data_IF_432298100567
#
_entry.id   IF_432298100567
#
_cell.length_a   1.000
_cell.length_b   1.000
_cell.length_c   1.000
_cell.angle_alpha   90.00
_cell.angle_beta   90.00
_cell.angle_gamma   90.00
#
_symmetry.space_group_name_H-M   'P 1'
#
loop_
_entity.id
_entity.type
_entity.pdbx_description
1 polymer ?
#
# COMPACT_ATOMS: atom_id res chain seq x y z
N UNK A 1 -34.20 -28.18 -0.07
CA UNK A 1 -33.17 -28.80 -0.57
C UNK A 1 -32.13 -27.96 -1.18
N UNK A 2 -33.25 -27.21 -2.68
CA UNK A 2 -32.29 -26.50 -3.72
C UNK A 2 -31.82 -25.12 -3.08
N UNK A 3 -32.35 -24.77 -1.84
CA UNK A 3 -31.73 -23.53 -1.91
C UNK A 3 -30.27 -23.58 -0.82
N UNK A 4 -30.06 -24.95 -0.16
CA UNK A 4 -28.71 -25.06 0.12
C UNK A 4 -26.86 -25.70 -0.47
N UNK A 5 -28.03 -26.45 -1.74
CA UNK A 5 -26.95 -26.91 -2.66
C UNK A 5 -26.31 -25.82 -3.34
N UNK A 6 -27.33 -24.40 -3.99
CA UNK A 6 -26.86 -23.39 -4.45
C UNK A 6 -26.19 -22.58 -3.86
N UNK A 7 -26.57 -22.79 -2.53
CA UNK A 7 -25.63 -21.51 -1.73
C UNK A 7 -24.75 -21.92 -1.81
N UNK A 8 -23.94 -23.35 -1.24
CA UNK A 8 -22.48 -24.42 -1.37
C UNK A 8 -21.89 -24.23 -2.66
N UNK A 9 -22.71 -23.88 -3.65
CA UNK A 9 -21.84 -23.69 -5.34
C UNK A 9 -21.22 -22.18 -5.23
N UNK A 10 -22.25 -21.31 -4.89
CA UNK A 10 -22.14 -19.90 -4.82
C UNK A 10 -20.18 -19.53 -3.96
N UNK A 11 -20.28 -20.37 -2.63
CA UNK A 11 -19.54 -20.12 -1.60
C UNK A 11 -18.11 -21.00 -2.22
N UNK A 12 -17.89 -22.08 -2.96
CA UNK A 12 -17.20 -22.39 -3.57
C UNK A 12 -16.55 -22.02 -4.90
N UNK A 13 -17.28 -21.23 -5.65
CA UNK A 13 -17.05 -20.56 -6.38
C UNK A 13 -16.29 -18.84 -6.38
N UNK A 14 -16.72 -18.27 -5.07
CA UNK A 14 -16.47 -17.17 -4.30
C UNK A 14 -15.00 -17.69 -4.20
N UNK A 15 -14.88 -18.78 -3.41
CA UNK A 15 -13.03 -19.77 -2.57
C UNK A 15 -12.36 -19.69 -3.81
N UNK A 16 -12.76 -20.58 -4.77
CA UNK A 16 -11.79 -20.62 -6.25
C UNK A 16 -11.27 -18.96 -6.66
N UNK A 17 -12.51 -18.47 -7.05
CA UNK A 17 -12.10 -17.06 -7.44
C UNK A 17 -10.59 -16.22 -6.39
N UNK A 18 -10.97 -16.21 -5.27
CA UNK A 18 -9.78 -15.55 -4.13
C UNK A 18 -9.11 -16.07 -4.14
N UNK A 19 -8.28 -17.96 -4.67
CA UNK A 19 -7.20 -18.53 -4.69
C UNK A 19 -6.53 -18.23 -6.01
N UNK A 20 -7.68 -18.40 -7.03
CA UNK A 20 -7.26 -17.49 -8.12
C UNK A 20 -6.65 -16.16 -8.29
N UNK A 21 -7.34 -15.59 -7.84
CA UNK A 21 -7.25 -14.02 -7.38
C UNK A 21 -5.40 -13.86 -7.18
N UNK A 22 -5.63 -14.42 -5.86
CA UNK A 22 -4.21 -14.51 -4.86
C UNK A 22 -3.12 -14.80 -5.15
N UNK A 23 -3.14 -16.23 -6.28
CA UNK A 23 -1.83 -16.74 -7.29
C UNK A 23 -1.57 -15.95 -8.37
N UNK A 24 -2.94 -15.56 -9.12
CA UNK A 24 -2.28 -14.29 -10.18
C UNK A 24 -1.44 -12.87 -9.12
N UNK A 25 -2.09 -12.55 -8.17
CA UNK A 25 -1.25 -11.22 -7.90
C UNK A 25 0.12 -12.00 -7.38
N UNK A 26 0.27 -13.17 -6.69
CA UNK A 26 1.67 -13.48 -5.91
C UNK A 26 2.51 -13.97 -7.49
N UNK A 27 2.17 -14.36 -8.60
CA UNK A 27 2.76 -14.81 -9.85
C UNK A 27 3.40 -13.34 -10.41
N UNK A 28 2.27 -11.95 -10.47
CA UNK A 28 2.93 -10.87 -11.27
C UNK A 28 3.73 -10.25 -9.46
N UNK A 29 4.47 -9.78 -9.58
CA UNK A 29 5.44 -9.16 -9.02
C UNK A 29 4.59 -7.67 -8.59
N UNK A 30 3.36 -7.37 -8.50
CA UNK A 30 2.46 -6.23 -8.48
C UNK A 30 2.64 -5.79 -6.54
N UNK A 31 3.54 -5.27 -6.45
CA UNK A 31 3.55 -4.72 -4.94
C UNK A 31 2.22 -3.95 -4.11
N UNK A 32 1.01 -4.01 -4.78
CA UNK A 32 0.44 -2.72 -4.40
C UNK A 32 -1.03 -3.61 -3.84
N UNK A 33 -0.73 -3.06 -2.45
CA UNK A 33 -2.33 -3.29 -1.40
C UNK A 33 -3.50 -2.84 -2.41
N UNK A 34 -3.40 -2.39 -3.51
CA UNK A 34 -4.36 -1.55 -3.74
C UNK A 34 -5.40 -2.70 -4.65
N UNK A 35 -4.33 -3.93 -4.82
CA UNK A 35 -5.24 -5.02 -5.52
C UNK A 35 -6.09 -5.77 -4.56
N UNK A 36 -5.45 -6.33 -3.49
CA UNK A 36 -6.34 -6.99 -2.12
C UNK A 36 -7.58 -6.32 -1.78
N UNK A 37 -8.22 -4.80 -2.47
CA UNK A 37 -9.13 -4.68 -2.42
C UNK A 37 -10.45 -5.02 -2.93
N UNK A 38 -10.35 -5.73 -4.54
CA UNK A 38 -11.58 -6.35 -5.16
C UNK A 38 -11.30 -7.69 -4.29
N UNK A 39 -10.53 -8.28 -3.54
CA UNK A 39 -10.78 -9.47 -2.75
C UNK A 39 -11.63 -9.62 -1.45
N UNK A 40 -11.62 -8.46 -1.07
CA UNK A 40 -11.74 -7.90 0.21
C UNK A 40 -13.66 -8.40 0.76
N UNK A 41 -14.45 -8.18 -0.32
CA UNK A 41 -15.94 -7.95 -0.03
C UNK A 41 -15.67 -9.76 -0.01
N UNK A 42 -15.16 -10.48 -0.92
CA UNK A 42 -15.46 -11.70 -1.28
C UNK A 42 -14.91 -12.36 0.13
N UNK A 43 -14.24 -12.04 0.49
CA UNK A 43 -13.28 -12.71 2.32
C UNK A 43 -14.27 -12.42 2.89
N UNK A 44 -14.64 -11.11 3.23
CA UNK A 44 -16.04 -10.92 4.21
C UNK A 44 -17.09 -11.83 4.16
N UNK A 45 -17.86 -12.07 2.64
CA UNK A 45 -18.50 -12.71 2.08
C UNK A 45 -18.45 -14.51 2.97
N UNK A 46 -17.19 -14.71 2.35
CA UNK A 46 -17.16 -16.12 3.07
C UNK A 46 -16.76 -15.85 4.59
N UNK A 47 -16.05 -15.40 4.93
CA UNK A 47 -15.72 -15.28 6.50
C UNK A 47 -17.26 -15.47 7.05
N UNK A 48 -18.38 -14.45 6.85
CA UNK A 48 -19.85 -14.32 7.51
C UNK A 48 -20.28 -15.68 7.26
N UNK A 49 -20.08 -16.40 5.76
CA UNK A 49 -20.99 -18.17 5.57
C UNK A 49 -19.96 -18.34 6.42
N UNK A 50 -18.67 -18.58 7.08
CA UNK A 50 -18.26 -19.34 7.97
C UNK A 50 -18.74 -19.36 9.16
N UNK A 51 -18.61 -18.43 9.76
CA UNK A 51 -19.10 -17.62 11.15
C UNK A 51 -20.82 -18.26 11.34
N UNK A 52 -21.53 -17.92 10.12
CA UNK A 52 -22.96 -18.51 10.45
C UNK A 52 -23.10 -20.10 10.56
N UNK A 53 -22.45 -20.62 10.03
CA UNK A 53 -22.07 -22.09 10.02
C UNK A 53 -21.76 -22.76 11.43
N UNK A 54 -20.64 -22.18 12.01
CA UNK A 54 -20.34 -22.54 13.05
C UNK A 54 -21.14 -22.42 14.19
N UNK A 55 -21.58 -21.21 13.98
CA UNK A 55 -22.58 -20.87 15.48
C UNK A 55 -24.39 -21.47 15.21
N UNK A 56 -24.30 -22.29 13.58
CA UNK A 56 -25.63 -23.01 13.82
C UNK A 56 -25.72 -24.29 14.18
N UNK A 57 -24.25 -24.65 14.21
CA UNK A 57 -24.00 -26.01 14.47
C UNK A 57 -23.76 -25.87 16.28
N UNK A 58 -23.29 -25.26 16.75
CA UNK A 58 -23.73 -25.13 18.25
C UNK A 58 -25.36 -25.40 18.75
N UNK A 59 -26.82 -25.42 17.77
CA UNK A 59 -27.48 -24.58 18.34
C UNK A 59 -28.74 -25.87 17.93
N UNK A 60 -28.16 -26.70 16.72
CA UNK A 60 -28.97 -27.88 15.86
C UNK A 60 -28.72 -28.78 16.94
N UNK A 61 -29.96 -29.56 17.20
CA UNK A 61 -30.44 -30.65 17.87
C UNK A 61 -30.65 -31.91 16.84
N UNK A 62 -30.57 -32.73 16.91
CA UNK A 62 -30.20 -34.40 16.08
C UNK A 62 -31.19 -35.22 15.29
N UNK A 63 -32.08 -34.26 14.68
CA UNK A 63 -33.05 -35.11 13.79
C UNK A 63 -32.71 -34.53 12.39
N UNK A 64 -32.74 -35.19 11.44
CA UNK A 64 -33.02 -35.77 10.19
C UNK A 64 -31.93 -35.63 9.35
N UNK A 65 -31.68 -37.30 9.72
CA UNK A 65 -30.80 -38.02 8.52
C UNK A 65 -31.90 -38.70 7.47
N UNK A 66 -31.94 -39.06 6.16
CA UNK A 66 -32.14 -39.88 5.37
C UNK A 66 -32.14 -39.47 3.55
N UNK A 67 -30.98 -40.24 3.47
CA UNK A 67 -30.54 -40.75 2.03
C UNK A 67 -28.76 -41.23 2.29
N UNK A 68 -28.78 -42.42 1.32
CA UNK A 68 -27.40 -43.39 1.49
C UNK A 68 -26.36 -42.22 0.72
N UNK A 69 -26.11 -41.73 0.33
CA UNK A 69 -25.32 -40.99 -0.37
C UNK A 69 -24.97 -39.98 0.50
N UNK A 70 -26.09 -39.37 0.87
CA UNK A 70 -26.34 -38.23 2.08
C UNK A 70 -25.39 -38.69 3.31
N UNK A 71 -25.30 -39.97 3.82
CA UNK A 71 -24.53 -40.38 4.61
C UNK A 71 -22.84 -40.78 4.58
N UNK A 72 -22.82 -40.98 2.64
CA UNK A 72 -21.32 -41.31 2.66
C UNK A 72 -20.76 -39.89 2.61
N UNK A 73 -20.97 -38.93 2.16
CA UNK A 73 -20.66 -37.55 2.18
C UNK A 73 -20.40 -37.28 3.53
N UNK A 74 -21.74 -37.08 4.12
CA UNK A 74 -21.65 -36.92 5.54
C UNK A 74 -20.76 -37.33 6.59
N UNK A 75 -20.77 -38.73 6.69
CA UNK A 75 -19.60 -39.81 7.23
C UNK A 75 -18.39 -39.11 6.77
N UNK A 76 -18.03 -38.57 5.17
CA UNK A 76 -16.24 -38.15 4.76
C UNK A 76 -16.21 -36.75 5.28
N UNK A 77 -17.33 -35.57 5.98
CA UNK A 77 -17.70 -33.98 6.23
C UNK A 77 -17.20 -34.34 8.16
N UNK A 78 -18.42 -35.44 8.22
CA UNK A 78 -17.99 -35.15 9.95
C UNK A 78 -16.92 -35.99 10.24
N UNK A 79 -16.25 -36.65 9.64
CA UNK A 79 -14.71 -37.40 10.12
C UNK A 79 -13.61 -36.76 10.37
N UNK A 80 -13.93 -35.54 9.08
CA UNK A 80 -13.03 -34.09 9.23
C UNK A 80 -13.68 -33.13 9.86
N UNK A 81 -14.94 -33.60 10.15
CA UNK A 81 -15.09 -31.91 11.44
C UNK A 81 -15.76 -32.65 12.83
N UNK A 82 -15.63 -34.18 12.99
CA UNK A 82 -15.51 -34.66 14.46
C UNK A 82 -14.37 -34.73 15.13
N UNK A 83 -13.39 -34.63 14.45
CA UNK A 83 -12.22 -34.32 14.78
C UNK A 83 -12.49 -33.16 16.18
N UNK A 84 -11.97 -32.97 17.24
CA UNK A 84 -13.10 -31.82 18.11
C UNK A 84 -11.58 -30.45 18.06
N UNK A 85 -10.44 -31.16 16.94
CA UNK A 85 -9.13 -30.02 17.10
C UNK A 85 -9.47 -29.70 15.63
N UNK A 86 -10.30 -30.00 14.71
CA UNK A 86 -11.08 -29.21 13.26
C UNK A 86 -11.65 -28.03 13.91
N UNK A 87 -12.57 -28.01 14.92
CA UNK A 87 -13.50 -27.16 14.99
C UNK A 87 -12.79 -25.82 15.97
N UNK A 88 -11.53 -26.21 16.84
CA UNK A 88 -10.43 -25.39 17.23
C UNK A 88 -9.33 -24.71 16.24
N UNK A 89 -9.12 -25.74 15.45
CA UNK A 89 -8.32 -25.43 14.16
C UNK A 89 -9.08 -24.18 13.35
N UNK A 90 -10.03 -23.99 12.95
CA UNK A 90 -10.83 -23.13 11.78
C UNK A 90 -11.09 -22.37 12.89
N UNK A 91 -11.54 -21.75 14.13
CA UNK A 91 -11.79 -20.74 15.01
C UNK A 91 -10.50 -19.96 14.61
N UNK A 92 -9.81 -20.95 15.47
CA UNK A 92 -8.13 -20.42 14.88
C UNK A 92 -7.52 -19.60 13.65
N UNK A 93 -7.67 -20.03 12.43
CA UNK A 93 -7.99 -19.66 11.43
C UNK A 93 -8.45 -18.44 10.87
N UNK A 94 -9.65 -18.36 10.66
CA UNK A 94 -10.50 -17.05 11.58
C UNK A 94 -10.21 -16.14 12.02
N UNK A 95 -9.97 -16.40 13.36
CA UNK A 95 -9.37 -15.31 14.38
C UNK A 95 -8.12 -14.60 14.01
N UNK A 96 -7.02 -15.05 13.31
CA UNK A 96 -5.49 -14.98 12.94
C UNK A 96 -6.53 -13.92 11.88
N UNK A 97 -6.85 -14.65 11.06
CA UNK A 97 -7.30 -13.73 9.41
C UNK A 97 -7.98 -12.24 9.80
N UNK A 98 -8.96 -12.40 10.84
CA UNK A 98 -9.64 -11.16 11.03
C UNK A 98 -8.71 -10.43 11.84
N UNK A 99 -7.81 -11.19 12.63
CA UNK A 99 -6.87 -9.90 13.80
C UNK A 99 -5.52 -9.79 12.45
N UNK A 100 -5.41 -9.97 11.72
CA UNK A 100 -4.44 -9.58 10.63
C UNK A 100 -5.54 -8.44 9.87
N UNK A 101 -6.38 -8.98 9.05
CA UNK A 101 -7.52 -7.72 8.44
C UNK A 101 -7.50 -6.45 9.28
N UNK A 102 -7.40 -6.80 10.69
CA UNK A 102 -8.31 -5.68 11.93
C UNK A 102 -7.06 -5.04 11.48
N UNK A 103 -5.67 -5.47 11.67
CA UNK A 103 -4.19 -4.98 11.99
C UNK A 103 -4.16 -3.69 10.48
N UNK A 104 -4.36 -4.57 9.61
CA UNK A 104 -4.06 -4.15 8.43
C UNK A 104 -5.01 -2.73 7.55
N UNK A 105 -6.67 -3.24 8.15
CA UNK A 105 -7.47 -1.81 8.35
C UNK A 105 -6.93 -1.21 8.99
N UNK A 106 -6.43 -1.30 10.18
CA UNK A 106 -6.57 -0.19 11.14
C UNK A 106 -5.10 0.92 10.98
N UNK A 107 -3.85 -0.66 10.19
CA UNK A 107 -2.97 0.01 9.40
C UNK A 107 -3.29 1.42 8.16
N UNK A 108 -3.98 0.89 7.42
CA UNK A 108 -4.78 1.36 6.53
C UNK A 108 -5.46 3.10 6.82
N UNK A 109 -6.09 2.98 7.70
CA UNK A 109 -7.57 3.99 8.35
C UNK A 109 -6.19 4.58 9.21
N UNK A 110 -5.48 4.51 9.81
CA UNK A 110 -3.88 5.49 10.11
C UNK A 110 -3.56 6.18 9.51
N UNK A 111 -3.11 5.88 8.18
CA UNK A 111 -2.27 6.17 6.91
C UNK A 111 -3.50 7.19 6.42
N UNK A 112 -4.77 7.06 5.73
CA UNK A 112 -5.72 8.09 5.18
C UNK A 112 -5.76 8.93 6.36
N UNK A 113 -5.96 8.96 7.37
CA UNK A 113 -6.57 9.83 8.54
C UNK A 113 -5.50 10.53 8.65
N UNK A 114 -4.32 10.45 8.50
CA UNK A 114 -3.03 11.64 8.35
C UNK A 114 -3.20 12.38 7.14
N UNK A 115 -3.18 13.52 7.55
CA UNK A 115 -3.03 14.78 6.51
C UNK A 115 -1.88 14.22 5.17
N UNK A 116 -1.86 14.34 4.43
CA UNK A 116 -0.66 14.00 2.95
C UNK A 116 -0.29 15.23 4.15
N UNK A 117 1.50 15.17 3.44
CA UNK A 117 2.55 16.04 3.81
C UNK A 117 2.19 17.00 1.95
N UNK A 118 1.97 16.55 1.17
CA UNK A 118 1.17 17.02 -0.40
C UNK A 118 0.52 18.09 0.01
N UNK A 119 -0.73 18.02 0.57
CA UNK A 119 -1.01 19.08 0.98
C UNK A 119 -1.35 20.20 1.57
N UNK A 120 -0.10 20.13 2.78
CA UNK A 120 0.42 21.07 3.50
C UNK A 120 1.34 21.85 3.43
N UNK A 121 2.45 20.93 2.21
CA UNK A 121 3.33 21.78 1.37
C UNK A 121 2.50 22.84 0.48
N UNK A 122 1.13 22.36 -0.36
CA UNK A 122 0.52 23.56 -0.86
C UNK A 122 -0.45 24.43 -0.56
N UNK A 123 -0.73 24.27 0.71
CA UNK A 123 -1.51 25.41 1.98
C UNK A 123 0.04 26.02 2.02
N UNK A 124 1.22 25.85 2.39
CA UNK A 124 2.39 26.75 3.16
C UNK A 124 2.74 27.26 2.21
N UNK A 125 2.90 26.64 0.46
CA UNK A 125 3.73 27.64 -0.59
C UNK A 125 2.60 28.83 -0.90
N UNK A 126 1.26 28.37 -0.91
CA UNK A 126 -0.27 29.32 -1.49
C UNK A 126 -0.24 30.36 -0.42
N UNK A 127 0.22 30.14 0.99
CA UNK A 127 0.26 31.55 2.11
C UNK A 127 1.79 32.10 2.13
N UNK A 128 2.57 31.75 1.42
CA UNK A 128 4.01 32.29 1.92
C UNK A 128 5.27 32.59 0.43
N UNK A 129 4.77 31.69 -0.48
CA UNK A 129 5.39 32.33 -2.02
C UNK A 129 4.81 32.95 -2.70
N UNK A 130 4.60 34.32 -3.12
CA UNK A 130 4.15 35.36 -4.03
C UNK A 130 4.08 34.55 -5.53
N UNK A 131 2.77 34.77 -6.30
CA UNK A 131 2.14 34.01 -7.23
C UNK A 131 3.24 34.26 -8.21
N UNK A 132 4.53 35.07 -8.22
CA UNK A 132 4.87 35.89 -9.46
C UNK A 132 6.05 35.21 -9.21
N UNK A 133 6.58 34.64 -8.97
CA UNK A 133 7.79 33.98 -7.91
C UNK A 133 7.97 32.41 -8.62
N UNK A 134 8.70 31.86 -9.59
CA UNK A 134 8.49 30.75 -10.13
C UNK A 134 8.93 29.54 -9.23
N UNK A 135 8.78 28.29 -8.98
CA UNK A 135 9.60 27.06 -7.93
C UNK A 135 9.32 25.90 -9.39
N UNK A 136 11.08 25.96 -9.17
CA UNK A 136 11.58 25.06 -10.63
C UNK A 136 11.68 23.88 -9.33
N UNK A 137 11.03 22.72 -10.34
CA UNK A 137 11.61 21.09 -9.58
C UNK A 137 12.42 20.29 -10.87
N UNK A 138 12.87 19.62 -10.06
CA UNK A 138 13.87 18.17 -11.27
C UNK A 138 13.06 17.97 -12.06
N UNK A 139 13.83 17.75 -13.43
CA UNK A 139 13.20 17.68 -14.79
C UNK A 139 12.38 16.41 -14.58
N UNK A 140 13.27 15.14 -14.17
CA UNK A 140 12.98 13.90 -14.01
C UNK A 140 12.32 13.56 -12.44
N UNK A 141 10.65 13.39 -12.21
CA UNK A 141 10.41 12.61 -11.09
C UNK A 141 9.87 11.16 -11.21
N UNK A 142 10.18 10.68 -10.54
CA UNK A 142 10.48 9.32 -10.48
C UNK A 142 8.95 9.04 -9.72
N UNK A 143 8.47 9.92 -8.95
CA UNK A 143 6.63 9.84 -7.90
C UNK A 143 6.25 11.29 -8.17
N UNK A 144 5.58 11.38 -9.65
CA UNK A 144 4.88 12.57 -9.79
C UNK A 144 3.96 12.59 -9.11
N UNK A 145 3.26 11.75 -8.64
CA UNK A 145 1.60 11.64 -7.99
C UNK A 145 1.96 11.78 -6.68
N UNK A 146 3.30 12.07 -5.98
CA UNK A 146 3.37 12.49 -5.07
C UNK A 146 3.67 14.24 -4.67
N UNK A 147 3.54 14.83 -5.91
CA UNK A 147 3.70 16.33 -6.01
C UNK A 147 2.94 17.29 -5.37
N UNK A 148 3.05 18.29 -4.83
CA UNK A 148 1.73 19.18 -4.61
C UNK A 148 0.63 19.39 -5.76
N UNK A 149 -0.29 19.07 -5.49
CA UNK A 149 -1.47 20.08 -6.26
C UNK A 149 -1.55 21.75 -6.04
N UNK A 150 -0.24 22.34 -6.73
CA UNK A 150 -0.11 23.77 -6.83
C UNK A 150 -1.48 24.73 -7.65
N UNK A 151 -1.75 25.66 -7.70
CA UNK A 151 -2.45 26.40 -8.87
C UNK A 151 -1.80 27.13 -9.57
N UNK A 152 -0.37 26.90 -9.87
CA UNK A 152 0.44 26.80 -10.61
C UNK A 152 1.56 26.03 -10.97
N UNK A 153 1.38 26.18 -12.48
CA UNK A 153 2.69 25.15 -13.10
C UNK A 153 3.71 24.92 -12.39
N UNK A 154 4.34 24.14 -12.17
CA UNK A 154 6.20 23.76 -11.73
C UNK A 154 6.94 24.20 -12.79
N UNK A 155 7.77 24.98 -12.82
CA UNK A 155 8.55 25.36 -13.78
C UNK A 155 10.16 24.38 -13.69
N UNK A 156 10.88 24.15 -15.19
CA UNK A 156 11.88 24.04 -15.14
C UNK A 156 12.78 24.43 -15.35
N UNK A 157 12.73 25.89 -14.85
CA UNK A 157 13.57 26.74 -15.17
C UNK A 157 14.99 26.73 -13.84
N UNK A 158 16.13 27.07 -14.33
CA UNK A 158 17.06 27.34 -13.99
C UNK A 158 17.91 28.54 -13.13
N UNK A 159 17.01 29.72 -13.51
CA UNK A 159 16.61 30.76 -12.81
C UNK A 159 15.14 30.75 -11.85
N UNK A 160 14.96 30.32 -11.59
CA UNK A 160 13.24 29.92 -10.59
C UNK A 160 14.51 30.34 -9.05
N UNK A 161 13.55 31.08 -8.54
CA UNK A 161 13.42 32.08 -6.97
C UNK A 161 13.39 30.98 -6.17
N UNK A 162 12.52 29.76 -6.35
CA UNK A 162 12.33 28.76 -4.95
C UNK A 162 12.35 27.18 -6.28
N UNK A 163 13.09 26.24 -5.09
CA UNK A 163 13.32 24.86 -5.93
C UNK A 163 12.60 23.92 -4.47
N UNK A 164 11.45 22.91 -5.08
CA UNK A 164 10.74 21.95 -4.52
C UNK A 164 11.34 20.47 -4.75
N UNK A 165 12.22 19.71 -3.78
CA UNK A 165 12.83 18.85 -3.59
C UNK A 165 12.02 17.64 -2.97
N UNK A 166 11.19 16.83 -3.81
CA UNK A 166 11.02 15.46 -3.24
C UNK A 166 12.03 14.17 -2.75
N UNK A 167 12.00 14.44 -1.48
CA UNK A 167 13.57 14.08 -0.77
C UNK A 167 13.99 12.22 -1.37
N UNK A 168 12.82 11.21 -1.42
CA UNK A 168 12.55 10.05 -1.76
C UNK A 168 13.58 10.10 -3.53
N UNK A 169 13.05 10.79 -4.26
CA UNK A 169 13.21 11.09 -5.75
C UNK A 169 15.02 11.59 -5.82
N UNK A 170 15.23 12.22 -4.91
CA UNK A 170 16.68 12.56 -4.74
C UNK A 170 17.75 11.83 -4.30
N UNK A 171 17.21 10.79 -2.76
CA UNK A 171 18.14 9.70 -2.22
C UNK A 171 18.08 8.43 -3.48
N UNK A 172 16.92 8.14 -4.86
CA UNK A 172 17.18 7.35 -5.90
C UNK A 172 18.05 7.63 -6.88
N UNK A 173 18.18 9.16 -7.06
CA UNK A 173 18.74 9.54 -8.29
C UNK A 173 20.56 9.71 -7.60
N UNK A 174 20.71 10.04 -6.52
CA UNK A 174 22.14 9.93 -5.18
C UNK A 174 22.44 8.73 -5.39
N UNK A 175 21.60 7.23 -4.93
CA UNK A 175 22.18 6.49 -5.08
C UNK A 175 22.56 5.80 -6.15
N UNK A 176 22.12 6.04 -7.69
CA UNK A 176 22.44 5.38 -8.57
C UNK A 176 23.22 6.16 -9.46
N UNK A 177 23.76 7.44 -8.90
CA UNK A 177 25.12 8.50 -9.32
C UNK A 177 26.42 7.90 -8.67
N UNK A 178 26.13 7.33 -7.55
CA UNK A 178 27.46 6.77 -6.59
C UNK A 178 27.13 5.31 -6.87
N UNK A 179 26.06 4.47 -7.20
CA UNK A 179 26.54 3.03 -7.32
C UNK A 179 27.04 2.63 -9.29
N UNK A 180 27.04 4.01 -10.12
CA UNK A 180 27.54 4.12 -11.43
C UNK A 180 29.00 3.54 -11.15
N UNK A 181 29.58 3.35 -9.84
CA UNK A 181 30.61 2.90 -9.95
C UNK A 181 30.83 1.21 -9.30
N UNK A 182 30.08 0.46 -8.77
CA UNK A 182 30.26 -0.63 -9.05
C UNK A 182 29.28 -1.63 -8.75
N UNK A 183 27.83 -1.47 -9.21
CA UNK A 183 26.64 -2.57 -9.13
C UNK A 183 25.80 -2.69 -10.34
N UNK A 184 25.18 -3.90 -10.59
CA UNK A 184 23.96 -3.83 -10.97
C UNK A 184 22.99 -3.20 -11.25
N UNK A 185 21.99 -2.88 -12.24
CA UNK A 185 20.76 -1.87 -12.23
C UNK A 185 20.26 -2.56 -11.15
N UNK A 186 19.63 -1.63 -10.64
CA UNK A 186 18.53 -2.05 -9.83
C UNK A 186 17.72 -1.81 -10.66
N UNK A 187 16.80 -3.22 -10.21
CA UNK A 187 15.80 -3.81 -11.03
C UNK A 187 14.38 -3.07 -10.55
N UNK A 188 14.37 -2.12 -9.75
CA UNK A 188 13.23 -1.13 -9.52
C UNK A 188 12.58 0.07 -9.90
N UNK A 189 13.45 0.54 -11.02
CA UNK A 189 13.04 1.56 -12.04
C UNK A 189 14.34 1.53 -13.39
N UNK A 190 13.58 1.71 -14.39
CA UNK A 190 14.53 1.18 -15.85
C UNK A 190 15.12 3.01 -15.74
N UNK A 191 16.10 3.40 -15.30
CA UNK A 191 16.41 4.66 -15.49
C UNK A 191 17.18 4.80 -16.73
N UNK A 192 17.15 3.88 -17.48
CA UNK A 192 17.97 3.87 -19.01
C UNK A 192 17.04 5.06 -20.46
N UNK A 193 15.92 5.42 -19.44
CA UNK A 193 15.35 6.18 -20.65
C UNK A 193 14.87 7.53 -19.45
N UNK A 194 15.33 8.09 -18.36
CA UNK A 194 15.50 8.88 -17.77
C UNK A 194 16.68 9.83 -17.65
N UNK A 195 16.72 11.23 -18.37
CA UNK A 195 16.79 12.29 -18.07
C UNK A 195 17.98 12.00 -16.62
N UNK A 196 19.11 11.44 -16.00
CA UNK A 196 19.25 11.08 -15.08
C UNK A 196 20.01 12.37 -14.60
N UNK A 197 21.30 12.61 -16.11
CA UNK A 197 22.39 13.73 -15.61
C UNK A 197 21.62 14.88 -15.25
N UNK A 198 20.65 15.24 -15.81
CA UNK A 198 20.47 16.72 -16.06
C UNK A 198 19.82 16.48 -14.40
N UNK A 199 19.43 15.60 -14.10
CA UNK A 199 18.50 15.45 -12.74
C UNK A 199 19.43 15.40 -11.54
N UNK A 200 20.63 14.74 -11.49
CA UNK A 200 22.24 15.06 -10.53
C UNK A 200 21.99 16.32 -10.61
N UNK A 201 22.17 16.96 -11.83
CA UNK A 201 22.79 18.30 -11.83
C UNK A 201 21.80 19.86 -11.40
N UNK A 202 20.60 18.96 -11.03
CA UNK A 202 19.62 19.95 -10.44
C UNK A 202 19.99 19.84 -9.50
N UNK A 203 20.45 18.81 -8.74
CA UNK A 203 20.36 18.29 -7.32
C UNK A 203 21.73 18.93 -6.41
N UNK A 204 22.67 18.90 -7.70
CA UNK A 204 24.09 19.87 -7.08
C UNK A 204 23.94 21.28 -7.01
N UNK A 205 22.90 21.79 -8.23
CA UNK A 205 22.57 23.52 -8.23
C UNK A 205 21.81 23.80 -6.79
N UNK A 206 21.12 23.41 -6.44
CA UNK A 206 20.31 23.05 -5.34
C UNK A 206 21.36 23.12 -3.71
N UNK A 207 21.64 21.96 -4.32
CA UNK A 207 23.07 21.99 -2.92
C UNK A 207 24.05 22.94 -2.58
N UNK A 208 24.67 23.68 -3.54
CA UNK A 208 25.27 24.88 -3.58
C UNK A 208 24.62 26.21 -4.26
N UNK A 209 23.72 26.76 -4.79
CA UNK A 209 23.16 27.63 -4.93
C UNK A 209 21.68 28.14 -4.13
N UNK A 210 21.24 27.19 -3.13
CA UNK A 210 20.13 27.28 -2.58
C UNK A 210 20.14 27.03 -1.09
N UNK A 211 19.14 27.95 -0.22
CA UNK A 211 19.64 28.14 0.99
C UNK A 211 17.94 27.39 1.60
N UNK A 212 17.91 26.48 2.66
CA UNK A 212 16.88 25.22 2.64
C UNK A 212 15.77 26.00 3.66
N UNK A 213 14.66 26.68 3.23
CA UNK A 213 13.37 27.81 4.04
C UNK A 213 13.02 26.48 5.27
N UNK A 214 12.35 25.16 4.12
CA UNK A 214 11.42 24.67 5.22
C UNK A 214 11.65 22.77 4.57
N UNK A 215 11.13 22.54 5.74
CA UNK A 215 11.03 20.98 5.88
C UNK A 215 10.14 20.40 6.29
N UNK A 216 9.15 19.43 5.29
CA UNK A 216 7.95 19.26 5.44
C UNK A 216 8.26 17.22 5.44
N UNK A 217 7.98 16.66 6.87
CA UNK A 217 8.59 15.80 7.37
C UNK A 217 7.51 14.83 8.45
N UNK A 218 7.32 13.84 8.22
CA UNK A 218 6.53 13.29 8.79
C UNK A 218 6.97 11.65 9.01
N UNK A 219 7.31 11.84 9.94
CA UNK A 219 7.65 10.25 10.70
C UNK A 219 6.56 9.29 10.55
N UNK A 220 6.70 8.08 9.79
CA UNK A 220 5.83 7.38 9.57
C UNK A 220 5.42 6.26 10.74
N UNK A 221 4.12 6.64 11.57
CA UNK A 221 3.38 5.83 12.59
C UNK A 221 2.23 4.89 12.27
N UNK A 222 1.82 3.36 12.72
CA UNK A 222 1.20 2.92 12.97
C UNK A 222 0.14 2.62 13.88
N UNK A 223 -0.59 3.30 14.23
CA UNK A 223 -1.29 3.55 15.57
C UNK A 223 -0.73 4.28 16.40
N UNK A 224 0.15 5.19 16.28
CA UNK A 224 0.71 6.10 16.94
C UNK A 224 1.98 5.26 17.25
N UNK A 225 2.65 4.47 17.13
CA UNK A 225 4.26 3.95 17.30
C UNK A 225 5.11 4.54 15.87
N UNK A 226 5.80 4.71 16.48
CA UNK A 226 6.62 5.30 15.60
C UNK A 226 7.28 3.53 14.58
N UNK A 227 7.50 3.92 13.65
CA UNK A 227 7.90 3.06 12.67
C UNK A 227 9.21 3.60 12.03
N UNK A 228 10.50 2.65 11.86
CA UNK A 228 11.88 2.81 11.21
C UNK A 228 11.23 2.37 9.86
N UNK A 229 11.82 3.30 8.61
CA UNK A 229 12.01 2.55 7.21
C UNK A 229 13.54 2.50 6.82
N UNK A 230 14.51 2.58 7.88
CA UNK A 230 16.06 2.43 7.68
C UNK A 230 16.13 1.19 7.18
N UNK A 231 15.62 -0.34 7.31
CA UNK A 231 15.95 -1.49 7.02
C UNK A 231 15.10 -1.54 5.48
N UNK A 232 14.30 -1.02 5.34
CA UNK A 232 13.01 -1.29 4.57
C UNK A 232 14.05 -1.03 3.01
N UNK A 233 13.43 -2.17 2.27
CA UNK A 233 13.88 -2.04 0.71
C UNK A 233 13.27 -0.70 -0.03
N UNK A 234 12.42 -0.15 0.20
CA UNK A 234 11.87 0.76 0.01
C UNK A 234 11.58 1.51 1.22
N UNK A 235 12.07 3.17 0.93
CA UNK A 235 12.17 3.38 2.14
C UNK A 235 10.24 4.17 2.09
N UNK A 236 9.20 3.47 3.14
CA UNK A 236 8.05 3.52 3.17
C UNK A 236 7.34 4.86 3.31
N UNK A 237 8.36 5.79 3.81
CA UNK A 237 7.61 7.50 4.08
C UNK A 237 7.98 7.61 2.77
N UNK A 238 8.40 7.17 1.44
CA UNK A 238 7.59 7.67 0.50
C UNK A 238 6.84 7.51 -0.36
N UNK A 239 5.99 6.29 -0.21
CA UNK A 239 4.71 5.91 -0.35
C UNK A 239 3.07 6.76 0.09
N UNK A 240 3.45 7.43 1.57
CA UNK A 240 2.45 7.88 2.34
C UNK A 240 2.69 9.18 2.84
N UNK A 241 4.10 9.67 3.23
CA UNK A 241 4.06 11.05 3.62
C UNK A 241 5.86 11.14 3.34
N UNK A 242 5.72 11.66 1.49
CA UNK A 242 7.11 11.89 1.22
C UNK A 242 7.61 12.93 1.98
N UNK A 243 8.91 13.12 2.49
CA UNK A 243 10.03 14.36 3.08
C UNK A 243 10.06 14.71 1.27
N UNK A 244 9.46 16.42 1.78
CA UNK A 244 9.57 17.81 0.79
C UNK A 244 10.69 18.87 1.44
N UNK A 245 11.14 19.28 0.59
CA UNK A 245 12.30 20.56 1.14
C UNK A 245 11.93 21.20 0.22
N UNK A 246 11.87 22.74 0.61
CA UNK A 246 11.99 23.75 -0.04
C UNK A 246 12.58 24.44 0.16
N UNK A 247 13.68 24.78 -0.87
CA UNK A 247 14.53 25.87 -1.19
C UNK A 247 14.36 27.06 -1.48
N UNK A 248 15.07 27.89 -1.42
CA UNK A 248 15.13 29.66 -1.85
C UNK A 248 17.10 30.00 -2.89
N UNK A 249 16.56 30.66 -3.78
CA UNK A 249 17.93 31.05 -4.36
C UNK A 249 18.41 31.77 -3.43
N UNK A 250 19.85 31.30 -2.88
CA UNK A 250 21.13 32.61 -2.42
C UNK A 250 21.38 33.80 -3.43
N UNK A 251 20.91 35.00 -2.97
CA UNK A 251 21.14 36.57 -2.99
C UNK A 251 22.58 36.66 -3.45
#
# INVERSE_FOLDING_TARGET
>A
MRALVTRRKIELALLAFVILYLLFVGAHKVKFARHLLIVYPVMMVLAAAIVSRINAHNVSSPELKHGEIGRLISALLTRVESAPTWGIFARFVVGTVALYSLVYTAAFASVLWAQPTREEVSVWITANIPNEEDISCAPEVLFDWLLPELARELAHDEEAAWALVLVPNAEVFQRYGDARAESAPMDWYPLEEVAVEETLAFYERIREGYELQKIFRRVPQFLGIRISDARAPFPMRALVHPEMRLYRRRE
#
